data_IF_825886390334
#
_entry.id   IF_825886390334
#
_cell.length_a   1.000
_cell.length_b   1.000
_cell.length_c   1.000
_cell.angle_alpha   90.00
_cell.angle_beta   90.00
_cell.angle_gamma   90.00
#
_symmetry.space_group_name_H-M   'P 1'
#
loop_
_entity.id
_entity.type
_entity.pdbx_description
1 polymer ?
#
# COMPACT_ATOMS: atom_id res chain seq x y z
N UNK A 1 -49.45 8.29 -0.21
CA UNK A 1 -48.90 8.03 0.59
C UNK A 1 -47.71 8.23 1.16
N UNK A 2 -46.97 8.31 2.03
CA UNK A 2 -45.06 8.55 1.88
C UNK A 2 -44.68 7.38 2.41
N UNK A 3 -43.66 6.83 1.66
CA UNK A 3 -43.37 5.84 1.73
C UNK A 3 -41.90 6.31 2.74
N UNK A 4 -41.98 5.77 4.19
CA UNK A 4 -40.57 5.91 5.48
C UNK A 4 -39.98 5.15 4.65
N UNK A 5 -38.34 5.98 4.61
CA UNK A 5 -37.50 5.24 4.80
C UNK A 5 -36.97 3.93 5.88
N UNK A 6 -36.31 2.79 5.69
CA UNK A 6 -36.13 1.84 6.52
C UNK A 6 -34.92 2.23 7.50
N UNK A 7 -35.24 1.88 8.78
CA UNK A 7 -34.67 2.60 9.78
C UNK A 7 -33.03 1.47 10.02
N UNK A 8 -31.86 2.54 10.05
CA UNK A 8 -30.40 1.34 9.52
C UNK A 8 -30.82 0.72 11.19
N UNK A 9 -29.95 0.01 11.11
CA UNK A 9 -29.31 -0.86 12.32
C UNK A 9 -28.86 -0.11 13.53
N UNK A 10 -29.92 -0.27 14.34
CA UNK A 10 -29.82 0.66 15.89
C UNK A 10 -27.89 0.07 16.32
N UNK A 11 -27.50 1.12 16.83
CA UNK A 11 -26.50 0.51 17.65
C UNK A 11 -26.16 0.30 18.38
N UNK A 12 -26.00 -0.83 18.91
CA UNK A 12 -26.24 -1.96 20.22
C UNK A 12 -25.15 -1.19 21.01
N UNK A 13 -25.87 -0.32 21.72
CA UNK A 13 -25.07 1.16 22.80
C UNK A 13 -23.88 0.53 23.58
N UNK A 14 -22.55 0.73 23.21
CA UNK A 14 -20.98 0.50 23.83
C UNK A 14 -20.27 1.64 23.75
N UNK A 15 -19.83 2.50 24.59
CA UNK A 15 -18.91 3.29 24.24
C UNK A 15 -18.09 3.66 23.21
N UNK A 16 -18.45 4.40 22.00
CA UNK A 16 -17.47 4.64 20.72
C UNK A 16 -16.47 4.33 21.38
N UNK A 17 -15.53 3.32 20.50
CA UNK A 17 -13.49 3.37 20.95
C UNK A 17 -13.25 4.48 20.63
N UNK A 18 -12.88 5.07 21.34
CA UNK A 18 -12.44 6.14 21.30
C UNK A 18 -10.96 5.92 20.61
N UNK A 19 -11.13 6.17 18.63
CA UNK A 19 -10.19 5.61 17.68
C UNK A 19 -9.22 6.36 18.70
N UNK A 20 -8.01 5.59 18.95
CA UNK A 20 -6.53 6.53 19.30
C UNK A 20 -5.67 7.01 18.09
N UNK A 21 -6.03 7.91 18.10
CA UNK A 21 -5.46 9.18 16.35
C UNK A 21 -4.08 9.31 16.80
N UNK A 22 -3.11 8.38 16.48
CA UNK A 22 -1.64 8.87 16.52
C UNK A 22 -1.30 9.96 15.43
N UNK A 23 -1.48 11.02 16.31
CA UNK A 23 -1.18 12.49 15.59
C UNK A 23 0.54 12.29 15.00
N UNK A 24 1.31 11.61 14.29
CA UNK A 24 2.16 11.42 13.45
C UNK A 24 2.70 13.20 12.87
N UNK A 25 3.13 14.07 13.52
CA UNK A 25 3.66 15.10 12.18
C UNK A 25 4.77 14.75 11.40
N UNK A 26 4.38 14.48 10.34
CA UNK A 26 5.36 14.06 8.81
C UNK A 26 5.50 15.74 8.52
N UNK A 27 7.09 15.43 8.14
CA UNK A 27 7.96 16.45 7.80
C UNK A 27 7.71 16.26 6.08
N UNK A 28 8.07 17.30 5.69
CA UNK A 28 8.15 17.73 3.83
C UNK A 28 9.19 16.85 3.39
N UNK A 29 9.27 16.64 2.04
CA UNK A 29 10.45 16.06 1.44
C UNK A 29 12.06 16.60 1.79
N UNK A 30 11.39 17.99 1.24
CA UNK A 30 13.13 19.07 0.95
C UNK A 30 12.77 19.46 2.90
N UNK A 31 12.51 19.62 3.79
CA UNK A 31 13.17 19.56 4.79
C UNK A 31 13.82 18.14 5.61
N UNK A 32 13.45 17.51 4.89
CA UNK A 32 14.29 15.70 5.11
C UNK A 32 15.41 16.03 4.61
N UNK A 33 15.45 16.62 3.32
CA UNK A 33 17.06 16.42 2.42
C UNK A 33 17.65 17.29 3.37
N UNK A 34 17.21 18.48 3.70
CA UNK A 34 17.96 19.64 4.41
C UNK A 34 18.49 19.30 5.55
N UNK A 35 17.75 18.40 6.34
CA UNK A 35 18.39 17.34 7.74
C UNK A 35 19.58 16.72 7.08
N UNK A 36 19.23 15.91 6.14
CA UNK A 36 20.53 14.73 5.63
C UNK A 36 21.33 16.13 5.23
N UNK A 37 21.54 16.86 4.65
CA UNK A 37 22.91 17.53 3.90
C UNK A 37 23.49 18.04 5.34
N UNK A 38 22.97 18.88 6.69
CA UNK A 38 23.13 19.10 7.66
C UNK A 38 24.44 17.76 8.07
N UNK A 39 23.29 16.75 8.27
CA UNK A 39 24.16 15.39 8.83
C UNK A 39 25.07 15.16 7.91
N UNK A 40 25.25 15.27 6.85
CA UNK A 40 26.96 15.04 6.23
C UNK A 40 27.84 15.53 6.83
N UNK A 41 27.92 16.57 7.39
CA UNK A 41 29.11 17.62 7.90
C UNK A 41 28.88 17.64 9.09
N UNK A 42 28.08 17.10 10.45
CA UNK A 42 27.46 17.11 11.22
C UNK A 42 27.64 15.72 12.20
N UNK A 43 27.80 15.89 13.42
CA UNK A 43 27.08 14.48 14.21
C UNK A 43 25.29 14.87 14.52
N UNK A 44 24.98 13.41 14.77
CA UNK A 44 23.66 13.24 14.87
C UNK A 44 23.11 14.09 15.95
N UNK A 45 23.97 14.45 17.35
CA UNK A 45 23.12 15.32 18.06
C UNK A 45 23.51 16.26 17.73
N UNK A 46 24.36 17.07 17.55
CA UNK A 46 24.12 18.45 16.83
C UNK A 46 23.32 18.92 16.14
N UNK A 47 22.81 18.08 14.85
CA UNK A 47 21.55 17.90 14.35
C UNK A 47 20.19 17.94 14.50
N UNK A 48 20.49 17.18 15.36
CA UNK A 48 19.01 17.14 16.07
C UNK A 48 18.58 18.47 16.84
N UNK A 49 19.81 18.61 18.16
CA UNK A 49 19.62 20.21 18.69
C UNK A 49 18.74 21.06 17.37
N UNK A 50 20.00 21.27 16.49
CA UNK A 50 19.84 22.53 15.65
C UNK A 50 18.45 22.38 14.76
N UNK A 51 17.67 21.12 14.35
CA UNK A 51 16.09 21.33 13.23
C UNK A 51 15.11 20.82 14.34
N UNK A 52 15.32 20.94 15.89
CA UNK A 52 14.26 20.20 16.54
C UNK A 52 15.14 20.40 17.78
N UNK A 53 15.11 21.80 18.21
CA UNK A 53 15.49 22.61 19.84
C UNK A 53 14.74 21.76 20.79
N UNK A 54 13.55 21.87 20.44
CA UNK A 54 12.40 21.81 21.35
C UNK A 54 11.73 20.27 21.45
N UNK A 55 12.84 19.34 20.87
CA UNK A 55 12.62 17.66 21.56
C UNK A 55 12.38 17.38 22.44
N UNK A 56 11.69 16.84 23.33
CA UNK A 56 12.29 16.22 24.74
C UNK A 56 12.74 14.86 24.35
N UNK A 57 13.88 14.48 25.70
CA UNK A 57 14.83 13.88 25.87
C UNK A 57 14.41 12.28 25.44
N UNK A 58 13.50 11.95 25.47
CA UNK A 58 12.80 10.51 25.65
C UNK A 58 12.22 10.58 23.74
N UNK A 59 12.17 11.25 23.11
CA UNK A 59 12.05 11.62 21.77
C UNK A 59 13.01 11.63 20.72
N UNK A 60 14.02 11.46 21.29
CA UNK A 60 15.59 11.71 21.06
C UNK A 60 15.90 10.54 19.77
N UNK A 61 15.85 9.18 20.58
CA UNK A 61 15.87 7.91 19.64
C UNK A 61 14.92 7.70 18.83
N UNK A 62 13.85 7.83 18.89
CA UNK A 62 12.91 8.13 18.09
C UNK A 62 13.10 9.07 16.56
N UNK A 63 13.69 10.00 16.89
CA UNK A 63 13.60 11.04 16.05
C UNK A 63 15.08 10.63 15.22
N UNK A 64 16.28 9.99 15.70
CA UNK A 64 17.47 9.86 15.29
C UNK A 64 16.91 8.53 14.31
N UNK A 65 16.26 7.27 14.85
CA UNK A 65 15.97 6.29 14.17
C UNK A 65 15.56 6.99 12.67
N UNK A 66 14.52 7.84 12.80
CA UNK A 66 13.82 8.45 11.49
C UNK A 66 14.76 9.09 10.86
N UNK A 67 15.42 9.71 11.40
CA UNK A 67 16.65 10.72 10.21
C UNK A 67 17.59 9.18 9.80
N UNK A 68 17.53 8.56 10.12
CA UNK A 68 18.46 7.71 9.95
C UNK A 68 17.47 6.47 8.40
N UNK A 69 15.99 6.56 8.92
CA UNK A 69 15.33 5.98 8.01
C UNK A 69 15.39 6.66 6.90
N UNK A 70 15.28 8.11 6.34
CA UNK A 70 15.44 9.34 5.43
C UNK A 70 16.70 8.72 5.06
N UNK A 71 17.69 8.79 5.58
CA UNK A 71 18.94 8.74 5.16
C UNK A 71 19.09 7.33 3.89
N UNK A 72 18.81 5.89 4.60
CA UNK A 72 18.70 4.91 3.55
C UNK A 72 17.54 5.32 2.57
N UNK A 73 16.60 6.34 2.38
CA UNK A 73 15.72 6.74 1.74
C UNK A 73 15.96 7.69 0.51
N UNK A 74 16.86 8.37 0.43
CA UNK A 74 17.48 9.74 0.00
C UNK A 74 17.61 9.67 -1.29
N UNK A 75 17.92 9.05 -2.30
CA UNK A 75 17.15 8.67 -3.32
C UNK A 75 15.93 9.02 -3.69
N UNK A 76 15.15 8.40 -3.07
CA UNK A 76 13.47 8.03 -3.07
C UNK A 76 13.38 9.69 -2.87
N UNK A 77 13.80 10.78 -1.75
CA UNK A 77 14.01 11.63 -1.80
C UNK A 77 14.15 12.90 -2.77
N UNK A 78 14.85 12.56 -3.32
CA UNK A 78 16.06 13.51 -4.19
C UNK A 78 14.78 13.53 -5.67
N UNK A 79 14.53 12.33 -5.71
CA UNK A 79 13.70 11.97 -7.19
C UNK A 79 12.18 12.56 -6.23
N UNK A 80 11.66 12.52 -5.79
CA UNK A 80 10.47 13.11 -5.31
C UNK A 80 10.37 15.07 -5.42
N UNK A 81 11.83 15.44 -4.99
CA UNK A 81 12.05 17.33 -5.17
C UNK A 81 12.47 17.29 -6.60
N UNK A 82 13.25 16.51 -7.81
CA UNK A 82 12.47 16.94 -8.78
C UNK A 82 11.15 16.40 -9.42
N UNK A 83 10.57 15.54 -9.79
CA UNK A 83 9.02 15.75 -9.44
C UNK A 83 8.29 16.33 -9.58
N UNK A 84 9.01 17.54 -8.35
CA UNK A 84 8.24 18.87 -7.88
C UNK A 84 7.33 18.53 -6.75
N UNK A 85 7.50 17.53 -6.02
CA UNK A 85 7.05 17.16 -5.08
C UNK A 85 7.61 17.45 -3.65
N UNK A 86 7.71 18.44 -3.59
CA UNK A 86 8.62 19.50 -2.59
C UNK A 86 8.22 19.41 -1.30
N UNK A 87 6.95 19.83 -0.80
CA UNK A 87 6.44 19.93 0.28
C UNK A 87 5.27 18.35 0.82
N UNK A 88 5.56 17.52 -0.11
CA UNK A 88 4.62 16.18 0.19
C UNK A 88 5.16 15.56 1.67
N UNK A 89 4.57 15.29 2.29
CA UNK A 89 5.18 14.80 3.55
C UNK A 89 5.26 13.12 3.54
N UNK A 90 4.98 12.52 2.36
CA UNK A 90 4.47 11.18 1.95
C UNK A 90 4.43 11.28 0.64
N UNK A 91 6.00 10.88 0.24
CA UNK A 91 5.96 10.32 -1.60
C UNK A 91 5.26 8.35 -1.49
N UNK A 92 3.99 8.21 -2.29
CA UNK A 92 3.79 6.95 -2.19
C UNK A 92 4.26 7.02 -4.37
N UNK A 93 4.78 5.78 -4.16
CA UNK A 93 4.99 5.43 -6.22
C UNK A 93 3.30 5.72 -6.50
N UNK A 94 3.73 5.76 -7.95
CA UNK A 94 2.34 6.28 -8.47
C UNK A 94 1.76 4.64 -9.04
N UNK A 95 0.54 4.20 -8.98
CA UNK A 95 0.11 3.10 -8.65
C UNK A 95 -0.14 2.02 -7.43
N UNK A 96 0.52 2.77 -6.28
CA UNK A 96 0.44 2.04 -5.16
C UNK A 96 -0.60 2.59 -4.22
N UNK A 97 -2.04 3.07 -4.95
CA UNK A 97 -2.88 3.09 -4.23
C UNK A 97 -4.25 1.81 -4.19
N UNK A 98 -4.84 1.63 -3.52
CA UNK A 98 -6.09 0.48 -3.63
C UNK A 98 -6.40 0.56 -4.95
N UNK A 99 -5.98 0.85 -5.13
CA UNK A 99 -6.68 1.66 -6.70
C UNK A 99 -6.51 0.53 -8.40
N UNK A 100 -7.49 -0.32 -8.44
CA UNK A 100 -7.11 -1.43 -9.55
C UNK A 100 -6.59 -0.66 -10.82
N UNK A 101 -5.51 -1.58 -11.70
CA UNK A 101 -5.33 -1.27 -13.00
C UNK A 101 -6.36 -0.53 -14.20
N UNK A 102 -6.41 0.15 -14.74
CA UNK A 102 -7.76 0.69 -15.63
C UNK A 102 -8.70 -1.01 -15.97
N UNK A 103 -8.16 -1.66 -16.54
CA UNK A 103 -7.98 -2.57 -16.90
C UNK A 103 -9.31 -3.69 -16.21
N UNK A 104 -8.69 -3.87 -14.86
CA UNK A 104 -9.73 -4.40 -14.02
C UNK A 104 -10.78 -3.38 -13.26
N UNK A 105 -10.33 -2.32 -13.71
CA UNK A 105 -11.74 -0.92 -13.29
C UNK A 105 -12.89 -1.52 -13.97
N UNK A 106 -12.11 -1.33 -15.76
CA UNK A 106 -13.41 -1.89 -16.52
C UNK A 106 -14.12 -2.91 -16.89
N UNK A 107 -13.45 -3.66 -16.49
CA UNK A 107 -14.16 -5.61 -16.06
C UNK A 107 -14.75 -5.15 -15.08
N UNK A 108 -14.66 -5.14 -13.95
CA UNK A 108 -15.56 -4.50 -12.51
C UNK A 108 -17.26 -3.73 -13.31
N UNK A 109 -16.69 -2.80 -14.01
CA UNK A 109 -17.39 -2.12 -14.82
C UNK A 109 -18.81 -2.62 -15.65
N UNK A 110 -18.18 -3.38 -16.41
CA UNK A 110 -18.88 -4.29 -16.84
C UNK A 110 -19.85 -5.59 -15.96
N UNK A 111 -19.03 -6.15 -15.45
CA UNK A 111 -19.69 -7.24 -14.38
C UNK A 111 -20.95 -6.24 -13.94
N UNK A 112 -20.47 -5.21 -13.24
CA UNK A 112 -21.93 -3.97 -12.28
C UNK A 112 -22.59 -4.30 -13.66
N UNK A 113 -22.49 -3.83 -14.48
CA UNK A 113 -23.34 -3.06 -15.24
C UNK A 113 -24.25 -4.52 -16.08
N UNK A 114 -23.84 -5.69 -16.10
CA UNK A 114 -24.63 -6.98 -16.77
C UNK A 114 -25.64 -7.55 -15.14
N UNK A 115 -24.84 -7.36 -14.44
CA UNK A 115 -25.95 -7.52 -13.13
C UNK A 115 -27.00 -6.27 -12.92
N UNK A 116 -26.43 -5.28 -12.97
CA UNK A 116 -27.86 -4.55 -12.95
C UNK A 116 -28.76 -4.40 -14.15
N UNK A 117 -28.50 -4.69 -15.70
CA UNK A 117 -29.60 -5.40 -16.21
C UNK A 117 -30.25 -6.45 -15.98
N UNK A 118 -29.84 -7.40 -15.18
CA UNK A 118 -30.87 -8.48 -14.53
C UNK A 118 -31.36 -8.12 -13.68
N UNK A 119 -31.58 -7.00 -12.99
CA UNK A 119 -32.30 -6.19 -11.69
C UNK A 119 -32.07 -6.89 -10.46
N UNK A 120 -30.45 -6.93 -10.32
CA UNK A 120 -29.60 -7.73 -9.23
C UNK A 120 -28.47 -6.08 -8.71
N UNK A 121 -29.03 -6.31 -7.25
CA UNK A 121 -28.58 -4.90 -6.58
C UNK A 121 -27.34 -5.06 -6.49
N UNK A 122 -26.55 -4.84 -6.79
CA UNK A 122 -24.50 -4.97 -6.47
C UNK A 122 -24.74 -3.68 -5.27
N UNK A 123 -24.03 -4.24 -4.19
CA UNK A 123 -23.63 -3.82 -2.99
C UNK A 123 -22.21 -3.60 -2.77
N UNK A 124 -21.69 -2.56 -2.19
CA UNK A 124 -20.07 -3.29 -1.65
C UNK A 124 -19.54 -4.01 -1.05
N UNK A 125 -20.36 -5.16 -0.38
CA UNK A 125 -20.02 -6.49 0.06
C UNK A 125 -19.97 -7.77 -1.07
N UNK A 126 -20.46 -7.19 -1.92
CA UNK A 126 -20.36 -8.17 -3.60
C UNK A 126 -19.32 -7.91 -4.08
N UNK A 127 -18.94 -6.63 -4.28
CA UNK A 127 -17.28 -6.58 -4.74
C UNK A 127 -16.16 -7.24 -4.20
N UNK A 128 -15.71 -7.94 -5.31
CA UNK A 128 -14.52 -8.70 -5.28
C UNK A 128 -13.34 -8.19 -4.49
N UNK A 129 -12.59 -8.36 -3.35
CA UNK A 129 -11.15 -7.79 -2.88
C UNK A 129 -10.52 -7.29 -3.93
N UNK A 130 -9.46 -6.32 -4.10
CA UNK A 130 -8.57 -5.80 -4.97
C UNK A 130 -7.69 -6.75 -5.06
N UNK A 131 -7.98 -7.82 -4.07
CA UNK A 131 -6.65 -8.88 -3.84
C UNK A 131 -7.01 -10.16 -4.30
N UNK A 132 -8.51 -10.10 -4.74
CA UNK A 132 -8.76 -11.68 -5.10
C UNK A 132 -9.64 -11.79 -6.38
N UNK A 133 -9.14 -10.29 -7.56
CA UNK A 133 -9.16 -10.38 -9.04
C UNK A 133 -7.77 -10.20 -9.67
N UNK A 134 -6.46 -10.30 -8.84
CA UNK A 134 -5.29 -10.49 -9.03
C UNK A 134 -4.97 -12.01 -9.38
N UNK A 135 -5.81 -12.69 -8.73
CA UNK A 135 -5.39 -14.05 -8.79
C UNK A 135 -6.07 -15.11 -9.52
N UNK A 136 -6.94 -14.22 -10.21
CA UNK A 136 -8.16 -15.21 -11.15
C UNK A 136 -7.24 -15.09 -12.49
N UNK A 137 -6.27 -15.79 -12.63
CA UNK A 137 -6.17 -16.67 -13.94
C UNK A 137 -6.57 -17.81 -14.69
N UNK A 138 -7.36 -16.94 -16.05
CA UNK A 138 -8.48 -18.14 -15.95
C UNK A 138 -8.19 -19.66 -16.51
N UNK A 139 -8.95 -20.69 -16.43
CA UNK A 139 -8.42 -22.24 -16.19
C UNK A 139 -8.48 -22.13 -17.97
N UNK A 140 -6.59 -22.36 -17.88
CA UNK A 140 -6.59 -23.24 -18.99
C UNK A 140 -5.59 -24.90 -18.55
N UNK A 141 -6.49 -25.53 -17.38
CA UNK A 141 -5.51 -26.92 -17.31
C UNK A 141 -6.40 -28.20 -17.57
N UNK A 142 -6.64 -28.19 -18.74
CA UNK A 142 -7.61 -29.04 -19.12
C UNK A 142 -6.71 -29.67 -20.81
N UNK A 143 -5.87 -29.31 -21.24
CA UNK A 143 -5.54 -29.95 -22.08
C UNK A 143 -4.12 -31.10 -21.72
N UNK A 144 -3.86 -30.93 -20.60
CA UNK A 144 -2.60 -31.50 -20.47
C UNK A 144 -2.73 -32.77 -19.15
N UNK A 145 -3.95 -33.68 -19.22
CA UNK A 145 -3.81 -34.56 -19.06
C UNK A 145 -4.11 -35.83 -20.22
N UNK A 146 -3.91 -35.32 -21.74
CA UNK A 146 -4.47 -36.10 -22.78
C UNK A 146 -3.15 -36.97 -22.96
N UNK A 147 -1.98 -36.54 -22.71
CA UNK A 147 -0.38 -36.83 -22.96
C UNK A 147 0.17 -38.21 -21.56
N UNK A 148 -0.67 -39.03 -21.37
CA UNK A 148 0.14 -39.82 -21.01
C UNK A 148 0.20 -42.01 -21.46
N UNK A 149 0.85 -41.82 -22.86
CA UNK A 149 1.35 -42.90 -23.04
C UNK A 149 2.89 -43.00 -22.78
N UNK A 150 3.58 -43.67 -21.75
CA UNK A 150 4.88 -43.55 -21.49
C UNK A 150 5.35 -45.21 -22.56
N UNK A 151 6.43 -45.88 -22.17
CA UNK A 151 7.52 -45.20 -20.92
C UNK A 151 8.82 -45.38 -22.15
N UNK A 152 10.48 -45.18 -21.83
CA UNK A 152 11.41 -46.32 -21.78
C UNK A 152 12.48 -45.29 -20.42
N UNK A 153 12.88 -46.54 -19.41
CA UNK A 153 14.05 -46.60 -18.88
C UNK A 153 15.34 -46.48 -19.45
N UNK A 154 15.93 -46.10 -18.96
CA UNK A 154 17.46 -46.35 -18.61
C UNK A 154 17.89 -44.86 -17.96
N UNK A 155 18.59 -45.29 -16.18
CA UNK A 155 19.96 -45.21 -16.34
C UNK A 155 20.95 -44.60 -16.87
N UNK A 156 21.99 -43.83 -16.37
CA UNK A 156 22.69 -43.63 -14.79
C UNK A 156 23.01 -42.15 -14.69
N UNK A 157 23.36 -42.45 -13.68
CA UNK A 157 23.99 -41.18 -12.64
C UNK A 157 25.29 -40.68 -13.59
N UNK A 158 25.68 -39.63 -13.34
CA UNK A 158 26.67 -39.14 -12.72
C UNK A 158 27.01 -37.50 -13.08
N UNK A 159 28.04 -37.01 -11.67
CA UNK A 159 28.18 -35.40 -11.80
C UNK A 159 27.46 -34.95 -10.60
N UNK A 160 28.32 -35.08 -9.61
CA UNK A 160 28.38 -34.04 -8.33
C UNK A 160 30.02 -34.10 -9.13
N UNK A 161 30.45 -32.40 -9.07
CA UNK A 161 31.55 -31.76 -9.12
C UNK A 161 31.51 -30.60 -8.95
#
# INVERSE_FOLDING_TARGET
MASQRPKGRPSRGGANRHAQLYKIAAEAAQKKLVVLDHLAGSQMRATISHFYPNLASSAYNSKRATIYRWARSRASLEAALAEGKREHRKVRNVGVGTILSQASESEIAEWVKELRGDGIPVSSGLLPSPNCIASADPIVDLERLSLLEGPTVEEEQDFYR
#
